data_IF_852624744764
#
_entry.id   IF_852624744764
#
_cell.length_a   1.000
_cell.length_b   1.000
_cell.length_c   1.000
_cell.angle_alpha   90.00
_cell.angle_beta   90.00
_cell.angle_gamma   90.00
#
_symmetry.space_group_name_H-M   'P 1'
#
loop_
_entity.id
_entity.type
_entity.pdbx_description
1 polymer ?
#
# COMPACT_ATOMS: atom_id res chain seq x y z
N UNK A 1 11.94 -8.23 -19.12
CA UNK A 1 11.45 -6.88 -19.17
C UNK A 1 12.29 -5.64 -18.16
N UNK A 2 13.03 -4.96 -19.27
CA UNK A 2 13.36 -3.75 -18.09
C UNK A 2 11.72 -2.96 -17.26
N UNK A 3 12.29 -2.42 -15.83
CA UNK A 3 11.09 -1.89 -15.31
C UNK A 3 10.73 0.04 -15.56
N UNK A 4 9.54 0.08 -16.40
CA UNK A 4 9.62 1.44 -16.63
C UNK A 4 10.07 2.73 -15.39
N UNK A 5 10.19 3.35 -16.25
CA UNK A 5 11.01 4.70 -14.91
C UNK A 5 10.27 5.70 -14.91
N UNK A 6 9.15 6.16 -15.59
CA UNK A 6 7.85 6.98 -15.62
C UNK A 6 6.80 6.22 -15.18
N UNK A 7 6.40 5.23 -14.29
CA UNK A 7 5.70 4.61 -13.55
C UNK A 7 5.97 4.36 -12.55
N UNK A 8 4.47 4.36 -11.50
CA UNK A 8 5.02 3.87 -9.79
C UNK A 8 4.95 2.71 -9.80
N UNK A 9 5.92 1.93 -9.51
CA UNK A 9 6.40 0.55 -9.22
C UNK A 9 6.85 0.85 -7.94
N UNK A 10 7.13 -0.78 -7.15
CA UNK A 10 7.42 -1.10 -6.35
C UNK A 10 7.70 -2.94 -6.24
N UNK A 11 9.16 -2.87 -6.28
CA UNK A 11 9.47 -4.32 -6.20
C UNK A 11 9.45 -4.86 -4.29
N UNK A 12 9.01 -5.58 -4.22
CA UNK A 12 8.74 -6.01 -2.49
C UNK A 12 8.85 -7.52 -2.79
N UNK A 13 9.39 -8.08 -1.44
CA UNK A 13 9.32 -8.83 -0.76
C UNK A 13 8.77 -9.24 0.94
N UNK A 14 7.69 -10.09 0.96
CA UNK A 14 6.86 -10.46 2.38
C UNK A 14 8.16 -11.28 3.14
N UNK A 15 8.52 -10.90 4.40
CA UNK A 15 9.31 -11.88 5.04
C UNK A 15 8.65 -12.39 5.67
N UNK A 16 9.58 -13.44 5.90
CA UNK A 16 10.86 -14.01 6.17
C UNK A 16 11.53 -14.39 4.50
N UNK A 17 10.42 -15.15 3.96
CA UNK A 17 10.36 -16.03 3.01
C UNK A 17 10.25 -16.08 1.65
N UNK A 18 8.98 -15.01 1.97
CA UNK A 18 8.47 -14.71 0.41
C UNK A 18 9.34 -13.99 -0.56
N UNK A 19 9.02 -14.96 -2.16
CA UNK A 19 9.40 -14.32 -3.23
C UNK A 19 9.14 -12.82 -3.11
N UNK A 20 10.08 -12.14 -4.42
CA UNK A 20 10.09 -10.89 -4.71
C UNK A 20 9.44 -10.76 -5.88
N UNK A 21 8.20 -9.74 -5.61
CA UNK A 21 7.13 -9.10 -6.57
C UNK A 21 7.38 -7.68 -6.91
N UNK A 22 6.54 -7.49 -8.22
CA UNK A 22 6.58 -6.26 -8.46
C UNK A 22 5.44 -6.13 -8.59
N UNK A 23 4.72 -4.38 -8.00
CA UNK A 23 3.45 -3.73 -7.91
C UNK A 23 3.50 -2.33 -9.13
N UNK A 24 2.60 -2.20 -9.51
CA UNK A 24 2.53 -1.54 -10.62
C UNK A 24 1.29 -0.61 -10.06
N UNK A 25 1.78 0.58 -10.57
CA UNK A 25 0.45 1.73 -10.49
C UNK A 25 -0.03 2.60 -9.36
N UNK A 26 -1.38 2.36 -9.16
CA UNK A 26 -1.71 2.77 -7.90
C UNK A 26 -1.98 1.69 -6.46
N UNK A 27 -1.77 0.73 -6.96
CA UNK A 27 -1.46 -0.70 -5.92
C UNK A 27 -0.17 -0.46 -5.02
N UNK A 28 0.99 -0.05 -6.04
CA UNK A 28 1.98 0.18 -5.67
C UNK A 28 2.37 1.70 -4.60
N UNK A 29 1.84 2.41 -5.07
CA UNK A 29 1.21 3.86 -4.47
C UNK A 29 0.85 3.52 -3.12
N UNK A 30 -0.77 2.28 -2.93
CA UNK A 30 -1.26 2.26 -1.89
C UNK A 30 0.24 1.44 -1.14
N UNK A 31 0.28 0.24 -1.30
CA UNK A 31 1.31 -0.42 -0.61
C UNK A 31 3.04 0.58 0.38
N UNK A 32 3.48 1.64 -0.46
CA UNK A 32 4.09 2.81 -0.07
C UNK A 32 3.71 3.39 1.45
N UNK A 33 2.26 3.77 1.14
CA UNK A 33 1.78 4.56 1.89
C UNK A 33 1.62 4.01 3.42
N UNK A 34 1.57 2.53 3.20
CA UNK A 34 0.86 1.40 4.15
C UNK A 34 2.41 1.34 4.95
N UNK A 35 3.16 1.06 4.06
CA UNK A 35 4.58 0.88 4.48
C UNK A 35 5.04 2.10 5.88
N UNK A 36 4.80 3.31 4.91
CA UNK A 36 5.41 4.45 5.87
C UNK A 36 4.13 4.78 7.14
N UNK A 37 2.76 4.25 6.79
CA UNK A 37 1.92 4.59 7.69
C UNK A 37 2.43 3.81 9.26
N UNK A 38 3.13 2.54 8.88
CA UNK A 38 3.51 1.07 9.90
C UNK A 38 2.45 0.93 10.65
N UNK A 39 2.42 0.12 11.57
CA UNK A 39 1.66 0.20 12.92
C UNK A 39 0.17 0.84 13.33
N UNK A 40 0.53 2.19 13.01
CA UNK A 40 -0.55 3.38 12.97
C UNK A 40 -1.68 3.10 11.64
N UNK A 41 -1.52 2.42 10.75
CA UNK A 41 -1.76 2.15 9.37
C UNK A 41 -2.82 3.65 9.17
N UNK A 42 -3.60 3.64 8.17
CA UNK A 42 -3.56 4.81 7.18
C UNK A 42 -5.32 4.48 7.08
N UNK A 43 -5.88 6.14 6.36
CA UNK A 43 -7.45 6.16 6.72
C UNK A 43 -7.33 7.05 4.77
N UNK A 44 -8.29 6.77 4.39
CA UNK A 44 -8.61 7.57 3.31
C UNK A 44 -9.13 9.18 3.75
N UNK A 45 -9.01 9.58 4.73
CA UNK A 45 -9.04 10.57 5.41
C UNK A 45 -8.08 11.42 5.83
N UNK A 46 -7.19 10.92 6.19
CA UNK A 46 -5.51 10.96 6.47
C UNK A 46 -4.93 11.28 5.32
N UNK A 47 -4.82 10.35 4.38
CA UNK A 47 -4.35 10.64 2.88
C UNK A 47 -5.59 10.07 1.88
N UNK A 48 -6.20 10.59 1.05
CA UNK A 48 -7.46 10.98 0.38
C UNK A 48 -6.44 10.29 -1.24
N UNK A 49 -7.69 9.33 -1.29
CA UNK A 49 -7.55 8.88 -2.92
C UNK A 49 -9.03 8.30 -3.39
N UNK A 50 -9.10 8.15 -4.76
CA UNK A 50 -10.32 7.77 -5.26
C UNK A 50 -10.85 6.52 -4.71
N UNK A 51 -10.05 5.56 -4.21
CA UNK A 51 -10.46 4.34 -4.57
C UNK A 51 -9.56 2.73 -3.42
N UNK A 52 -9.21 3.38 -2.26
CA UNK A 52 -8.74 3.41 -1.19
C UNK A 52 -8.82 1.11 -1.15
N UNK A 53 -10.41 1.42 -0.85
CA UNK A 53 -10.68 -0.35 -0.61
C UNK A 53 -10.26 -1.39 -1.99
N UNK A 54 -10.68 -0.34 -3.55
CA UNK A 54 -10.31 -1.41 -4.95
C UNK A 54 -8.94 -1.55 -4.17
N UNK A 55 -7.74 -0.85 -4.26
CA UNK A 55 -6.20 -0.90 -4.11
C UNK A 55 -5.89 -2.41 -3.35
N UNK A 56 -6.39 -1.65 -1.83
CA UNK A 56 -6.20 -2.71 -1.01
C UNK A 56 -6.78 -4.16 -0.78
N UNK A 57 -7.99 -4.19 -1.61
CA UNK A 57 -8.24 -5.92 -1.89
C UNK A 57 -7.80 -6.18 -3.11
N UNK A 58 -6.91 -5.58 -3.95
CA UNK A 58 -5.97 -5.93 -5.02
C UNK A 58 -4.79 -6.56 -4.15
N UNK A 59 -4.13 -5.75 -3.21
CA UNK A 59 -3.38 -6.33 -2.30
C UNK A 59 -3.08 -7.41 -1.62
N UNK A 60 -4.65 -7.42 -0.89
CA UNK A 60 -5.25 -8.91 -0.35
C UNK A 60 -4.89 -9.88 -1.56
N UNK A 61 -5.54 -9.70 -2.13
CA UNK A 61 -5.60 -11.20 -2.65
C UNK A 61 -4.78 -11.58 -4.23
N UNK A 62 -4.14 -10.28 -5.04
CA UNK A 62 -3.52 -10.52 -6.14
C UNK A 62 -1.95 -10.87 -5.55
N UNK A 63 -1.75 -9.94 -4.02
CA UNK A 63 -0.37 -10.27 -3.93
C UNK A 63 -0.27 -10.83 -2.59
N UNK A 64 -1.40 -11.55 -1.90
CA UNK A 64 -1.36 -12.11 -0.64
C UNK A 64 -0.77 -11.40 0.09
N UNK A 65 -0.62 -10.00 0.51
CA UNK A 65 -0.41 -9.17 1.63
C UNK A 65 -1.24 -8.87 2.44
N UNK A 66 -1.12 -9.19 3.54
CA UNK A 66 -1.79 -9.04 5.28
C UNK A 66 -2.02 -8.00 5.69
N UNK A 67 -3.33 -7.36 5.38
CA UNK A 67 -3.40 -5.53 5.40
C UNK A 67 -5.06 -6.35 6.57
N UNK A 68 -5.01 -5.50 7.48
CA UNK A 68 -6.01 -5.28 8.33
C UNK A 68 -6.89 -4.18 7.88
N UNK A 69 -8.78 -4.28 8.15
CA UNK A 69 -9.83 -3.02 7.84
C UNK A 69 -9.99 -2.99 9.08
N UNK A 70 -9.59 -2.26 9.90
CA UNK A 70 -10.24 -1.96 11.21
C UNK A 70 -11.12 -0.67 10.90
N UNK A 71 -12.29 -0.53 11.46
CA UNK A 71 -13.34 0.34 11.28
C UNK A 71 -13.54 1.11 12.66
N UNK A 72 -13.27 2.86 12.33
CA UNK A 72 -12.95 3.71 12.89
C UNK A 72 -14.56 4.51 12.83
N UNK A 73 -15.25 4.73 13.99
CA UNK A 73 -16.32 5.77 13.77
C UNK A 73 -15.74 7.38 13.82
N UNK A 74 -16.75 7.83 13.15
CA UNK A 74 -16.49 9.91 13.17
C UNK A 74 -17.50 10.26 13.65
N UNK A 75 -17.40 11.35 14.45
CA UNK A 75 -18.49 12.15 14.60
C UNK A 75 -18.85 13.28 13.64
N UNK A 76 -19.50 14.07 13.82
CA UNK A 76 -19.68 15.38 13.59
C UNK A 76 -21.31 15.10 12.15
N UNK A 77 -21.50 16.66 11.41
CA UNK A 77 -22.60 16.34 10.67
C UNK A 77 -22.61 15.66 9.92
N UNK A 78 -21.87 14.46 9.36
CA UNK A 78 -21.97 13.45 8.44
C UNK A 78 -21.51 12.65 9.05
N UNK A 79 -21.90 12.07 10.18
CA UNK A 79 -21.35 11.05 11.24
C UNK A 79 -21.26 9.54 10.60
N UNK A 80 -20.24 8.26 10.92
CA UNK A 80 -20.49 7.20 10.21
C UNK A 80 -19.27 6.62 10.56
N UNK A 81 -18.54 5.53 10.03
CA UNK A 81 -17.65 5.07 10.23
C UNK A 81 -16.35 4.86 8.76
N UNK A 82 -15.37 4.73 9.34
CA UNK A 82 -14.89 4.59 7.62
C UNK A 82 -13.20 3.60 8.53
N UNK A 83 -12.62 3.20 7.04
CA UNK A 83 -11.90 2.06 7.19
C UNK A 83 -10.33 2.50 7.68
N UNK A 84 -9.86 2.09 8.66
CA UNK A 84 -8.33 2.32 8.90
C UNK A 84 -7.69 0.95 8.47
N UNK A 85 -6.94 0.89 7.52
CA UNK A 85 -5.85 -0.19 6.79
C UNK A 85 -4.30 -0.27 7.74
N UNK A 86 -3.90 -2.03 8.03
CA UNK A 86 -2.60 -1.61 9.00
C UNK A 86 -2.40 -2.98 8.16
N UNK A 87 -1.23 -2.53 7.62
CA UNK A 87 -0.10 -3.24 7.04
C UNK A 87 0.45 -4.60 8.08
N UNK A 88 0.11 -6.00 7.67
CA UNK A 88 0.47 -6.35 9.44
C UNK A 88 1.33 -7.37 8.53
N UNK A 89 1.67 -7.80 7.17
CA UNK A 89 2.60 -8.36 6.76
C UNK A 89 4.28 -7.58 6.90
N UNK A 90 4.99 -8.19 7.44
CA UNK A 90 6.30 -7.50 7.27
C UNK A 90 6.38 -7.09 5.89
N UNK A 91 6.98 -6.09 4.83
CA UNK A 91 7.24 -6.23 4.02
C UNK A 91 8.80 -5.68 3.53
N UNK A 92 9.42 -6.01 2.98
CA UNK A 92 10.70 -5.24 2.60
C UNK A 92 10.84 -4.42 1.24
N UNK A 93 10.81 -3.43 1.01
CA UNK A 93 11.06 -3.11 -0.18
C UNK A 93 12.70 -3.21 -0.85
N UNK A 94 12.84 -3.85 -1.92
CA UNK A 94 13.71 -4.62 -2.70
C UNK A 94 14.49 -2.90 -3.75
N UNK A 95 13.25 -3.09 -4.65
CA UNK A 95 13.69 -1.25 -5.52
C UNK A 95 12.52 -0.92 -5.63
N UNK A 96 12.80 0.78 -6.13
CA UNK A 96 11.06 1.03 -6.67
C UNK A 96 11.41 2.28 -7.60
N UNK A 97 10.23 2.49 -7.85
CA UNK A 97 10.13 3.87 -9.53
C UNK A 97 11.66 5.13 -8.85
N UNK A 98 11.43 5.68 -7.48
CA UNK A 98 12.20 6.46 -7.47
C UNK A 98 13.16 6.54 -6.81
N UNK A 99 14.10 5.20 -6.34
CA UNK A 99 15.07 4.76 -6.64
C UNK A 99 15.75 4.54 -8.19
N UNK A 100 14.83 4.29 -8.82
CA UNK A 100 15.50 3.65 -10.46
C UNK A 100 15.54 5.24 -11.04
N UNK A 101 14.86 6.54 -10.77
CA UNK A 101 14.59 7.77 -11.27
C UNK A 101 16.23 8.29 -10.76
N UNK A 102 16.43 8.20 -9.47
CA UNK A 102 17.48 9.11 -8.56
C UNK A 102 18.80 8.30 -9.36
N UNK A 103 19.21 7.21 -10.12
CA UNK A 103 20.04 6.81 -10.28
C UNK A 103 20.17 6.76 -12.03
N UNK A 104 19.31 8.05 -12.60
CA UNK A 104 19.37 8.09 -14.12
C UNK A 104 20.11 9.55 -14.07
#
# INVERSE_FOLDING_TARGET
MSRPKDKIWVRVRVLPDGEPMTIYGREAWCLRRLIEAGEKGCTPIEQPAPRWSAYVHDLKHKFGIVIDTVHEAHAGPYAGSHARYVLRSLVAIIEDSDSARAAA
#
